data_IF_221219283663
#
_entry.id   IF_221219283663
#
_cell.length_a   1.000
_cell.length_b   1.000
_cell.length_c   1.000
_cell.angle_alpha   90.00
_cell.angle_beta   90.00
_cell.angle_gamma   90.00
#
_symmetry.space_group_name_H-M   'P 1'
#
loop_
_entity.id
_entity.type
_entity.pdbx_description
1 polymer ?
#
# COMPACT_ATOMS: atom_id res chain seq x y z
N UNK A 1 -1.23 -20.09 -9.01
CA UNK A 1 -1.87 -18.75 -8.92
C UNK A 1 -2.07 -18.46 -7.09
N UNK A 2 -0.72 -17.81 -7.18
CA UNK A 2 -0.54 -17.29 -5.59
C UNK A 2 -1.13 -15.78 -5.98
N UNK A 3 -2.19 -15.82 -4.95
CA UNK A 3 -2.61 -14.99 -4.22
C UNK A 3 -2.30 -12.97 -4.34
N UNK A 4 -2.95 -12.19 -5.24
CA UNK A 4 -2.85 -11.08 -5.11
C UNK A 4 -3.84 -10.46 -4.05
N UNK A 5 -3.50 -10.58 -2.87
CA UNK A 5 -4.72 -10.75 -1.80
C UNK A 5 -4.27 -9.08 -1.29
N UNK A 6 -5.49 -8.08 -1.29
CA UNK A 6 -5.30 -7.13 -0.61
C UNK A 6 -5.16 -6.99 0.69
N UNK A 7 -4.27 -6.47 1.05
CA UNK A 7 -4.00 -5.97 2.69
C UNK A 7 -3.42 -4.49 2.42
N UNK A 8 -4.46 -4.01 4.03
CA UNK A 8 -4.78 -2.90 4.41
C UNK A 8 -3.87 -2.85 5.86
N UNK A 9 -2.91 -1.47 6.02
CA UNK A 9 -2.17 -1.85 6.86
C UNK A 9 -2.36 0.50 7.89
N UNK A 10 -2.62 0.28 8.64
CA UNK A 10 -2.43 1.62 9.39
C UNK A 10 -1.58 1.89 10.13
N UNK A 11 -1.38 3.65 9.80
CA UNK A 11 -0.18 4.08 11.21
C UNK A 11 -0.57 3.86 12.01
N UNK A 12 0.85 3.97 13.18
CA UNK A 12 0.51 3.85 14.57
C UNK A 12 -0.64 4.70 15.38
N UNK A 13 -1.02 5.64 14.54
CA UNK A 13 -2.06 6.91 15.16
C UNK A 13 -2.84 6.71 14.51
N UNK A 14 -3.31 5.54 13.58
CA UNK A 14 -4.69 5.59 12.72
C UNK A 14 -5.18 6.48 12.18
N UNK A 15 -4.71 7.45 11.68
CA UNK A 15 -4.67 8.19 10.80
C UNK A 15 -4.32 8.55 9.09
N UNK A 16 -3.39 7.51 8.83
CA UNK A 16 -3.03 7.03 7.92
C UNK A 16 -3.48 5.51 7.16
N UNK A 17 -3.97 5.43 6.08
CA UNK A 17 -4.54 3.79 5.70
C UNK A 17 -3.44 3.91 4.54
N UNK A 18 -3.13 2.37 4.06
CA UNK A 18 -2.18 2.17 2.99
C UNK A 18 -3.25 0.63 2.62
N UNK A 19 -3.88 0.45 1.29
CA UNK A 19 -3.83 -0.23 0.91
C UNK A 19 -3.14 -0.77 -0.01
N UNK A 20 -2.39 -1.59 -0.21
CA UNK A 20 -1.21 -2.59 -0.98
C UNK A 20 -1.49 -4.21 -1.14
N UNK A 21 -0.86 -4.78 -2.07
CA UNK A 21 -0.87 -6.04 -2.38
C UNK A 21 0.57 -6.74 -2.36
N UNK A 22 0.95 -8.01 -2.39
CA UNK A 22 2.18 -8.45 -2.21
C UNK A 22 2.17 -9.18 -3.87
N UNK A 23 2.74 -8.65 -4.97
CA UNK A 23 2.88 -9.12 -5.89
C UNK A 23 4.12 -9.72 -6.32
N UNK A 24 4.20 -11.54 -6.42
CA UNK A 24 5.67 -11.63 -6.12
C UNK A 24 6.24 -11.44 -4.91
N UNK A 25 7.14 -10.59 -5.09
CA UNK A 25 8.22 -10.15 -3.76
C UNK A 25 8.05 -8.72 -3.91
N UNK A 26 7.38 -8.42 -4.93
CA UNK A 26 7.14 -6.67 -4.28
C UNK A 26 6.56 -5.95 -3.54
N UNK A 27 6.43 -5.06 -2.73
CA UNK A 27 5.39 -4.24 -2.12
C UNK A 27 4.22 -3.22 -3.03
N UNK A 28 3.24 -3.73 -4.05
CA UNK A 28 2.83 -2.95 -4.77
C UNK A 28 1.30 -2.22 -3.60
N UNK A 29 1.85 -0.60 -3.70
CA UNK A 29 0.87 -0.07 -2.72
C UNK A 29 0.06 0.48 -3.98
N UNK A 30 -1.69 0.69 -3.59
CA UNK A 30 -2.57 0.83 -4.80
C UNK A 30 -2.97 2.03 -4.08
N UNK A 31 -3.25 2.48 -3.25
CA UNK A 31 -4.28 3.71 -2.79
C UNK A 31 -3.49 3.90 -1.27
N UNK A 32 -3.59 5.63 -1.06
CA UNK A 32 -3.31 6.10 0.85
C UNK A 32 -4.57 6.80 1.09
N UNK A 33 -4.99 6.43 2.32
CA UNK A 33 -5.87 7.52 2.87
C UNK A 33 -5.57 8.25 3.89
N UNK A 34 -5.59 9.77 4.30
CA UNK A 34 -4.61 10.29 5.35
C UNK A 34 -6.07 11.21 5.72
N UNK A 35 -6.52 10.82 6.95
CA UNK A 35 -7.66 11.07 7.24
C UNK A 35 -8.10 12.78 8.41
N UNK A 36 -6.72 13.04 8.11
CA UNK A 36 -6.30 14.34 8.65
C UNK A 36 -6.64 15.04 7.62
N UNK A 37 -6.49 14.86 6.33
CA UNK A 37 -6.28 15.82 5.19
C UNK A 37 -7.98 15.74 4.26
N UNK A 38 -8.38 17.51 4.10
CA UNK A 38 -9.25 17.59 3.54
C UNK A 38 -9.32 17.68 1.99
N UNK A 39 -7.86 17.39 1.52
CA UNK A 39 -8.11 17.22 0.22
C UNK A 39 -8.89 16.52 -0.72
N UNK A 40 -9.39 16.85 -1.49
CA UNK A 40 -10.14 16.01 -2.74
C UNK A 40 -9.39 14.96 -2.89
N UNK A 41 -9.89 13.92 -3.12
CA UNK A 41 -9.49 12.99 -3.99
C UNK A 41 -9.02 13.03 -5.11
N UNK A 42 -7.78 12.24 -5.19
CA UNK A 42 -6.91 12.34 -6.51
C UNK A 42 -6.12 11.04 -6.72
N UNK A 43 -5.45 11.34 -8.18
CA UNK A 43 -5.01 9.78 -8.42
C UNK A 43 -3.62 10.87 -8.69
N UNK A 44 -2.79 9.96 -8.42
CA UNK A 44 -1.04 10.24 -8.87
C UNK A 44 -0.60 9.44 -9.78
N UNK A 45 0.15 9.57 -11.01
CA UNK A 45 1.12 11.18 -10.79
C UNK A 45 0.39 12.58 -11.75
N UNK A 46 -1.39 11.78 -12.45
CA UNK A 46 -2.32 12.83 -12.90
C UNK A 46 -2.75 13.91 -12.69
N UNK A 47 -2.56 13.78 -10.82
CA UNK A 47 -3.37 14.82 -10.45
C UNK A 47 -4.84 15.29 -10.63
N UNK A 48 -5.20 13.79 -11.66
CA UNK A 48 -7.08 13.83 -12.07
C UNK A 48 -7.37 14.03 -10.63
N UNK A 49 -8.68 14.71 -9.89
CA UNK A 49 -9.44 13.96 -9.08
C UNK A 49 -10.16 13.43 -9.12
N UNK A 50 -10.47 12.69 -8.16
CA UNK A 50 -11.38 11.70 -8.18
C UNK A 50 -13.16 12.15 -7.91
N UNK A 51 -14.09 11.30 -8.47
CA UNK A 51 -15.56 11.61 -7.99
C UNK A 51 -15.91 10.91 -7.04
N UNK A 52 -14.90 10.65 -5.86
CA UNK A 52 -15.56 9.86 -4.69
C UNK A 52 -15.03 10.96 -3.46
N UNK A 53 -16.15 10.83 -2.86
CA UNK A 53 -16.23 11.58 -1.14
C UNK A 53 -15.38 11.13 -0.11
N UNK A 54 -13.80 11.04 -0.77
CA UNK A 54 -13.30 10.16 0.56
C UNK A 54 -12.12 11.01 0.25
N UNK A 55 -11.60 12.13 1.54
CA UNK A 55 -11.46 13.11 1.62
C UNK A 55 -10.18 12.57 2.07
N UNK A 56 -8.55 12.78 1.41
CA UNK A 56 -7.60 12.49 1.66
C UNK A 56 -6.89 11.16 0.76
N UNK A 57 -7.69 10.49 0.14
CA UNK A 57 -7.69 9.60 -0.92
C UNK A 57 -6.77 9.78 -1.93
N UNK A 58 -5.54 9.37 -2.34
CA UNK A 58 -4.73 9.18 -3.31
C UNK A 58 -4.56 7.97 -3.79
N UNK A 59 -4.65 7.47 -5.58
CA UNK A 59 -4.85 6.27 -5.53
C UNK A 59 -3.77 6.24 -6.77
N UNK A 60 -2.63 5.82 -6.29
CA UNK A 60 -1.03 5.52 -6.72
C UNK A 60 -1.33 4.97 -8.06
N UNK A 61 -1.53 5.25 -9.28
CA UNK A 61 -1.34 4.51 -10.44
C UNK A 61 0.26 4.38 -11.25
N UNK A 62 0.67 3.25 -10.91
CA UNK A 62 1.87 2.75 -11.68
C UNK A 62 2.97 2.85 -11.02
N UNK A 63 2.91 3.08 -9.90
CA UNK A 63 3.95 2.63 -8.59
C UNK A 63 3.62 1.20 -8.47
N UNK A 64 5.35 0.44 -8.63
CA UNK A 64 5.98 -0.99 -8.98
C UNK A 64 5.74 -1.47 -7.34
N UNK A 65 6.57 -1.10 -6.65
CA UNK A 65 7.38 -1.09 -4.86
C UNK A 65 7.26 -0.08 -4.26
N UNK A 66 7.06 -0.24 -3.04
CA UNK A 66 7.60 0.43 -1.33
C UNK A 66 8.14 1.65 -2.01
N UNK A 67 9.16 1.49 -1.84
CA UNK A 67 10.83 2.46 -2.43
C UNK A 67 9.72 3.92 -3.08
N UNK A 68 9.10 3.64 -4.46
CA UNK A 68 8.78 4.60 -5.14
C UNK A 68 7.67 5.32 -4.37
N UNK A 69 6.58 4.23 -4.00
CA UNK A 69 5.82 4.96 -2.81
C UNK A 69 5.55 6.14 -2.05
N UNK A 70 7.04 5.59 -1.65
CA UNK A 70 7.96 6.39 -0.13
C UNK A 70 8.48 7.69 -0.64
N UNK A 71 9.45 7.55 -1.51
CA UNK A 71 9.57 9.11 -2.65
C UNK A 71 8.78 9.77 -3.29
N UNK A 72 7.36 9.76 -3.62
CA UNK A 72 6.89 10.11 -3.67
C UNK A 72 5.55 10.52 -3.12
N UNK A 73 6.02 10.22 -1.69
CA UNK A 73 5.03 10.57 -0.60
C UNK A 73 6.09 11.05 0.75
N UNK A 74 7.12 11.39 0.96
CA UNK A 74 7.84 10.96 1.81
C UNK A 74 7.48 11.49 3.40
N UNK A 75 6.04 12.65 3.33
CA UNK A 75 5.63 12.97 4.73
C UNK A 75 4.85 12.17 5.35
N UNK A 76 4.63 10.33 4.81
CA UNK A 76 3.94 9.54 5.13
C UNK A 76 4.75 8.47 5.84
N UNK A 77 6.30 8.69 6.07
CA UNK A 77 7.20 7.89 6.84
C UNK A 77 6.30 7.23 8.18
N UNK A 78 5.99 7.68 8.82
CA UNK A 78 5.19 6.62 9.80
C UNK A 78 4.18 5.07 9.23
N UNK A 79 3.35 5.71 8.06
CA UNK A 79 2.55 5.04 7.38
C UNK A 79 3.51 3.79 6.27
N UNK A 80 4.42 4.51 6.35
CA UNK A 80 5.28 3.65 5.43
C UNK A 80 6.17 2.57 5.82
N UNK A 81 6.67 2.65 6.94
CA UNK A 81 7.27 1.99 8.33
C UNK A 81 6.32 0.96 8.46
N UNK A 82 5.21 0.93 8.68
CA UNK A 82 4.12 -0.12 9.18
C UNK A 82 4.11 -0.44 7.80
N UNK A 83 3.26 -0.42 6.60
CA UNK A 83 3.17 -1.23 5.70
C UNK A 83 4.41 -2.32 5.30
N UNK A 84 6.09 -1.13 5.63
CA UNK A 84 6.95 -2.33 5.36
C UNK A 84 7.02 -3.66 6.45
N UNK A 85 6.70 -2.97 7.70
CA UNK A 85 6.52 -4.33 8.71
C UNK A 85 5.24 -5.22 8.25
N UNK A 86 4.33 -4.86 7.90
CA UNK A 86 3.52 -5.93 7.57
C UNK A 86 3.54 -6.62 6.18
N UNK A 87 4.46 -5.96 5.47
CA UNK A 87 5.40 -6.76 4.48
C UNK A 87 6.20 -7.21 4.19
N UNK A 88 6.86 -7.49 5.25
CA UNK A 88 8.02 -8.17 6.17
C UNK A 88 7.18 -9.73 6.40
N UNK A 89 6.45 -9.23 7.63
CA UNK A 89 4.97 -10.58 8.00
C UNK A 89 4.52 -11.22 6.75
N UNK A 90 4.04 -10.68 5.94
CA UNK A 90 3.38 -11.28 4.55
C UNK A 90 4.50 -12.22 3.45
N UNK A 91 5.29 -11.66 3.38
CA UNK A 91 6.28 -12.25 2.47
C UNK A 91 7.09 -13.70 2.87
N UNK A 92 7.53 -13.18 4.12
CA UNK A 92 7.63 -14.61 5.69
C UNK A 92 6.70 -16.07 5.24
N UNK A 93 5.58 -15.53 5.58
CA UNK A 93 4.20 -16.35 5.82
C UNK A 93 3.67 -17.07 4.40
N UNK A 94 4.20 -15.75 3.10
CA UNK A 94 4.47 -16.76 1.99
C UNK A 94 5.71 -17.97 2.06
N UNK A 95 6.46 -17.51 2.93
CA UNK A 95 8.17 -18.45 2.16
C UNK A 95 7.46 -19.58 3.09
N UNK A 96 7.13 -19.55 4.19
CA UNK A 96 6.52 -20.66 4.71
C UNK A 96 5.67 -21.66 4.51
N UNK A 97 5.05 -21.69 3.63
CA UNK A 97 4.33 -22.30 2.68
C UNK A 97 5.13 -23.46 2.06
N UNK A 98 4.92 -24.80 2.24
CA UNK A 98 5.85 -25.89 1.67
C UNK A 98 5.01 -25.78 0.15
N UNK A 99 6.08 -25.69 -0.42
CA UNK A 99 6.10 -25.95 -2.11
C UNK A 99 5.02 -27.40 -2.44
N UNK A 100 4.14 -27.06 -2.73
CA UNK A 100 3.28 -28.75 -2.78
C UNK A 100 3.39 -29.32 -4.09
N UNK A 101 4.69 -29.49 -4.49
CA UNK A 101 5.10 -30.28 -5.97
C UNK A 101 6.88 -30.71 -5.08
N UNK A 102 6.56 -32.22 -4.49
CA UNK A 102 7.84 -32.81 -3.92
C UNK A 102 7.51 -34.02 -3.33
N UNK A 103 6.76 -34.96 -3.67
CA UNK A 103 6.52 -36.44 -3.86
C UNK A 103 6.46 -36.79 -5.19
#
# INVERSE_FOLDING_TARGET
MRRDRFRTTTSPDDRKMATWRLVGHDCQVLHIVNRADSSPAYRWPSGTRLPCEIPGLVILDGLTNLWEAREAFPRHGDLWNAVRHDYWAALLDTTDQPNPLGA
#
